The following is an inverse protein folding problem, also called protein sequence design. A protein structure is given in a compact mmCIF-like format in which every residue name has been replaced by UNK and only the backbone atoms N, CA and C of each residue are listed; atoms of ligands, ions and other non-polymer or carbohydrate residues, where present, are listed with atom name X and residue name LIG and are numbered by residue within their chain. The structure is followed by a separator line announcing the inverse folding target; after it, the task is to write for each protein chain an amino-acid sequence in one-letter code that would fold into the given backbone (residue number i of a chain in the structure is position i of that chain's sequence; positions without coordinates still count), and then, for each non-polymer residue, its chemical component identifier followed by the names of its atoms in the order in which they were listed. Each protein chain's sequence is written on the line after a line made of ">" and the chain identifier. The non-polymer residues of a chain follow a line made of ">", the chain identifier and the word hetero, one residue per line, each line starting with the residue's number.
data_IF_198523133403
#
_entry.id   IF_198523133403
#
_cell.length_a   1.000
_cell.length_b   1.000
_cell.length_c   1.000
_cell.angle_alpha   90.00
_cell.angle_beta   90.00
_cell.angle_gamma   90.00
#
_symmetry.space_group_name_H-M   'P 1'
#
loop_
_entity.id
_entity.type
_entity.pdbx_description
1 polymer ?
#
# COMPACT_ATOMS: atom_id res chain seq x y z
N UNK A 1 -10.07 15.61 13.96
CA UNK A 1 -9.97 13.91 13.23
C UNK A 1 -8.65 13.68 12.82
N UNK A 2 -7.95 14.48 11.73
CA UNK A 2 -6.67 14.36 11.09
C UNK A 2 -5.56 14.76 11.54
N UNK A 3 -5.34 15.22 13.16
CA UNK A 3 -4.67 16.33 14.04
C UNK A 3 -3.93 15.33 15.23
N UNK A 4 -4.65 14.09 16.01
CA UNK A 4 -4.24 13.93 17.01
C UNK A 4 -4.06 12.14 16.94
N UNK A 5 -2.76 11.55 17.41
CA UNK A 5 -3.02 10.18 17.50
C UNK A 5 -2.99 8.55 17.10
N UNK A 6 -4.47 8.74 16.67
CA UNK A 6 -5.05 7.53 16.17
C UNK A 6 -4.18 6.45 15.43
N UNK A 7 -3.70 7.41 14.63
CA UNK A 7 -2.80 6.50 13.29
C UNK A 7 -1.61 5.90 14.13
N UNK A 8 -0.70 6.77 14.89
CA UNK A 8 0.39 6.09 15.81
C UNK A 8 0.16 5.22 16.48
N UNK A 9 -1.32 5.30 17.38
CA UNK A 9 -1.84 4.29 18.15
C UNK A 9 -2.27 2.89 17.46
N UNK A 10 -3.16 2.52 15.98
CA UNK A 10 -3.02 2.21 15.29
C UNK A 10 -1.83 0.84 14.97
N UNK A 11 -1.07 1.95 14.38
CA UNK A 11 0.32 1.45 13.94
C UNK A 11 0.60 0.43 14.99
N UNK A 12 0.62 1.43 16.65
CA UNK A 12 1.44 0.32 17.65
C UNK A 12 0.98 -1.26 17.98
N UNK A 13 -0.48 -0.93 17.66
CA UNK A 13 -1.39 -2.11 17.94
C UNK A 13 -1.50 -3.13 16.67
N UNK A 14 -1.03 -2.63 15.75
CA UNK A 14 -0.59 -3.57 14.41
C UNK A 14 0.41 -4.13 14.67
N UNK A 15 0.91 -3.46 15.14
CA UNK A 15 2.25 -4.43 15.69
C UNK A 15 2.51 -5.52 16.95
N UNK A 16 2.41 -4.95 17.73
CA UNK A 16 2.36 -5.82 19.00
C UNK A 16 1.14 -5.82 19.90
N UNK A 17 -0.26 -6.20 19.21
CA UNK A 17 -1.29 -6.38 19.71
C UNK A 17 -1.89 -7.53 19.73
N UNK A 18 -2.87 -8.27 20.09
CA UNK A 18 -3.37 -9.36 19.92
C UNK A 18 -4.01 -9.55 18.37
N UNK A 19 -4.25 -10.77 17.64
CA UNK A 19 -5.02 -11.07 16.17
C UNK A 19 -6.00 -9.71 15.86
N UNK A 20 -7.18 -9.96 17.23
CA UNK A 20 -8.40 -9.42 17.34
C UNK A 20 -8.09 -7.90 17.43
N UNK A 21 -7.30 -7.43 17.66
CA UNK A 21 -6.91 -5.96 17.93
C UNK A 21 -6.05 -5.61 17.10
N UNK A 22 -5.08 -6.05 16.99
CA UNK A 22 -4.36 -6.02 15.02
C UNK A 22 -5.45 -6.00 14.02
N UNK A 23 -6.78 -6.82 13.53
CA UNK A 23 -7.64 -6.43 12.50
C UNK A 23 -8.36 -5.44 12.66
N UNK A 24 -8.93 -4.73 13.99
CA UNK A 24 -9.62 -3.79 14.55
C UNK A 24 -8.87 -2.73 13.94
N UNK A 25 -7.70 -2.30 14.39
CA UNK A 25 -6.16 -1.58 14.05
C UNK A 25 -6.11 -1.24 12.93
N UNK A 26 -6.39 -2.25 12.03
CA UNK A 26 -6.09 -2.44 10.29
C UNK A 26 -7.33 -2.24 10.04
N UNK A 27 -8.53 -2.56 10.19
CA UNK A 27 -9.64 -1.95 9.98
C UNK A 27 -9.76 0.08 10.21
N UNK A 28 -9.37 0.14 10.98
CA UNK A 28 -9.37 1.84 11.27
C UNK A 28 -8.25 2.64 10.34
N UNK A 29 -7.34 2.08 10.39
CA UNK A 29 -6.31 2.06 9.21
C UNK A 29 -6.83 2.63 7.71
N UNK A 30 -7.40 1.22 7.57
CA UNK A 30 -7.73 0.98 6.45
C UNK A 30 -8.62 2.22 6.04
N UNK A 31 -9.80 2.07 7.07
CA UNK A 31 -10.75 3.45 6.71
C UNK A 31 -10.45 4.94 6.56
N UNK A 32 -9.02 5.09 7.34
CA UNK A 32 -8.49 6.56 7.29
C UNK A 32 -7.96 6.39 5.45
N UNK A 33 -7.29 5.17 5.21
CA UNK A 33 -6.70 5.41 4.16
C UNK A 33 -7.57 5.79 2.88
N UNK A 34 -9.17 5.22 3.06
CA UNK A 34 -9.92 5.26 1.71
C UNK A 34 -10.29 6.60 2.10
N UNK A 35 -10.53 7.09 3.15
CA UNK A 35 -10.43 8.72 3.03
C UNK A 35 -9.36 9.61 1.94
N UNK A 36 -9.56 10.23 0.72
CA UNK A 36 -8.51 11.42 0.42
C UNK A 36 -7.52 12.07 1.31
N UNK A 37 -8.23 12.65 2.06
CA UNK A 37 -7.50 13.54 3.07
C UNK A 37 -6.93 12.51 4.11
N UNK A 38 -6.99 11.41 4.53
CA UNK A 38 -6.10 10.67 5.31
C UNK A 38 -5.01 10.23 4.52
N UNK A 39 -5.41 9.52 3.20
CA UNK A 39 -4.44 9.19 2.09
C UNK A 39 -3.11 10.21 1.98
N UNK A 40 -3.51 11.32 1.91
CA UNK A 40 -3.40 12.46 1.63
C UNK A 40 -2.30 12.82 2.68
N UNK A 41 -2.71 12.64 4.07
CA UNK A 41 -1.74 13.13 4.93
C UNK A 41 -0.56 11.87 5.33
N UNK A 42 -0.80 10.38 5.45
CA UNK A 42 0.18 9.19 5.76
C UNK A 42 0.77 9.36 4.27
N UNK A 43 0.74 9.85 2.73
CA UNK A 43 1.48 9.96 1.86
C UNK A 43 2.21 11.70 1.64
N UNK A 44 1.91 12.42 2.88
CA UNK A 44 2.33 13.61 2.69
C UNK A 44 3.95 14.07 2.64
N UNK A 45 4.29 12.79 3.79
CA UNK A 45 5.82 12.93 3.95
C UNK A 45 6.28 11.65 3.87
N UNK A 46 7.85 11.26 3.29
CA UNK A 46 8.33 9.87 3.63
C UNK A 46 7.81 9.10 4.64
N UNK A 47 8.32 9.82 5.60
CA UNK A 47 8.71 9.19 7.14
C UNK A 47 7.05 8.57 7.26
N UNK A 48 6.21 8.90 7.50
CA UNK A 48 4.93 8.68 7.72
C UNK A 48 4.51 7.60 6.94
N UNK A 49 4.76 7.60 5.68
CA UNK A 49 4.33 6.46 4.77
C UNK A 49 5.36 5.45 5.05
N UNK A 50 6.52 5.56 4.93
CA UNK A 50 8.10 4.63 5.22
C UNK A 50 7.29 3.75 6.86
N UNK A 51 6.86 4.46 7.69
CA UNK A 51 6.57 4.32 8.97
C UNK A 51 5.45 3.03 8.90
N UNK A 52 4.23 3.32 7.99
CA UNK A 52 3.37 2.65 7.77
C UNK A 52 3.08 1.20 7.06
N UNK A 53 4.38 1.28 6.11
CA UNK A 53 5.25 0.87 4.85
C UNK A 53 5.84 -0.65 5.61
N UNK A 54 6.55 -0.24 6.97
CA UNK A 54 7.39 -1.21 7.58
C UNK A 54 6.47 -1.41 8.02
N UNK A 55 5.46 -1.25 9.06
CA UNK A 55 4.30 -2.26 9.99
C UNK A 55 3.34 -3.21 9.32
N UNK A 56 2.92 -2.42 7.71
CA UNK A 56 2.26 -3.41 7.09
C UNK A 56 3.11 -4.46 6.70
N UNK A 57 4.32 -4.54 6.03
CA UNK A 57 5.67 -5.47 5.98
C UNK A 57 5.54 -6.34 6.97
N UNK A 58 6.14 -6.30 8.00
CA UNK A 58 6.22 -6.84 9.23
C UNK A 58 4.75 -8.23 9.63
N UNK A 59 3.63 -7.42 9.35
CA UNK A 59 2.24 -7.71 9.32
C UNK A 59 2.23 -8.97 8.67
N UNK A 60 2.75 -8.68 6.86
CA UNK A 60 2.68 -10.02 5.87
C UNK A 60 3.51 -10.96 6.42
N UNK A 61 4.66 -10.68 6.63
CA UNK A 61 5.77 -11.59 7.22
C UNK A 61 5.32 -12.48 8.50
N UNK A 62 4.24 -11.81 9.61
CA UNK A 62 3.55 -12.65 10.15
C UNK A 62 1.84 -13.35 9.76
N UNK A 63 2.22 -12.77 8.99
CA UNK A 63 0.64 -13.85 8.35
C UNK A 63 0.76 -14.93 7.61
N UNK A 64 2.54 -14.61 6.70
CA UNK A 64 2.39 -16.23 6.29
C UNK A 64 3.05 -17.19 7.13
N UNK A 65 3.06 -16.81 8.44
CA UNK A 65 3.71 -18.13 9.42
C UNK A 65 2.33 -18.48 10.26
N UNK A 66 1.10 -17.69 10.34
CA UNK A 66 0.10 -17.43 10.90
C UNK A 66 -0.93 -17.15 10.18
N UNK A 67 -1.56 -17.75 9.26
CA UNK A 67 -2.72 -17.13 8.65
C UNK A 67 -3.59 -16.74 8.55
N UNK A 68 -4.27 -15.36 8.76
CA UNK A 68 -5.61 -14.36 9.08
C UNK A 68 -6.05 -14.30 7.66
N UNK A 69 -6.99 -15.02 7.31
CA UNK A 69 -7.62 -14.28 6.48
C UNK A 69 -8.27 -12.82 6.10
N UNK A 70 -8.90 -12.81 7.62
CA UNK A 70 -9.51 -11.22 7.91
C UNK A 70 -9.06 -10.20 7.93
N UNK A 71 -7.44 -10.17 8.71
CA UNK A 71 -6.42 -9.22 8.65
C UNK A 71 -5.61 -9.53 7.32
N UNK A 72 -5.47 -10.41 6.52
CA UNK A 72 -5.22 -9.95 5.19
C UNK A 72 -5.41 -9.43 4.01
N UNK A 73 -7.05 -9.57 4.06
CA UNK A 73 -8.14 -8.57 3.98
C UNK A 73 -7.69 -7.09 3.88
N UNK A 74 -7.61 -7.09 5.08
CA UNK A 74 -7.54 -5.38 5.53
C UNK A 74 -6.07 -4.81 4.98
N UNK A 75 -5.04 -5.82 5.51
CA UNK A 75 -3.82 -5.54 4.94
C UNK A 75 -3.39 -4.92 3.29
N UNK A 76 -4.31 -5.91 2.90
CA UNK A 76 -4.09 -5.93 0.66
C UNK A 76 -5.00 -4.75 0.85
N UNK A 77 -5.84 -4.26 1.52
CA UNK A 77 -6.74 -3.14 0.90
C UNK A 77 -6.17 -1.68 1.65
N UNK A 78 -5.18 -2.12 2.49
CA UNK A 78 -4.40 -0.70 2.78
C UNK A 78 -3.19 -0.54 1.65
N UNK A 79 -2.28 -1.43 1.33
CA UNK A 79 -1.90 -1.18 0.12
C UNK A 79 -1.93 -0.80 -1.33
N UNK A 80 -3.22 -1.96 -1.40
CA UNK A 80 -3.95 -1.47 -2.58
C UNK A 80 -4.16 0.21 -2.97
N UNK A 81 -4.49 1.10 -1.67
CA UNK A 81 -4.94 2.49 -1.32
C UNK A 81 -3.83 3.19 -1.49
N UNK A 82 -2.99 2.87 -0.83
CA UNK A 82 -1.72 3.49 -0.49
C UNK A 82 -0.95 3.75 -2.06
N UNK A 83 -0.76 2.75 -3.35
CA UNK A 83 -0.81 2.52 -4.58
C UNK A 83 -1.71 3.46 -5.56
N UNK A 84 -2.46 4.34 -5.08
CA UNK A 84 -3.23 5.28 -5.76
C UNK A 84 -2.46 6.69 -5.66
N UNK A 85 -1.73 6.72 -4.83
CA UNK A 85 -1.05 8.16 -4.43
C UNK A 85 0.54 7.70 -5.40
N UNK A 86 1.04 8.01 -6.22
CA UNK A 86 2.22 7.91 -7.17
C UNK A 86 3.41 8.22 -6.55
N UNK A 87 3.86 8.92 -5.57
CA UNK A 87 4.18 8.63 -4.70
C UNK A 87 4.96 7.57 -3.94
N UNK A 88 3.79 6.79 -3.07
CA UNK A 88 3.73 5.82 -2.53
C UNK A 88 3.73 4.38 -3.39
N UNK A 89 3.58 4.14 -4.32
CA UNK A 89 3.30 3.52 -5.59
C UNK A 89 4.84 3.18 -5.96
N UNK A 90 5.60 4.07 -6.20
CA UNK A 90 7.07 4.29 -6.34
C UNK A 90 7.90 3.51 -5.63
N UNK A 91 7.37 3.76 -4.55
CA UNK A 91 8.05 3.09 -2.83
C UNK A 91 7.38 1.89 -2.67
N UNK A 92 6.51 1.58 -3.40
CA UNK A 92 6.29 0.39 -2.90
C UNK A 92 6.55 -0.58 -4.17
N UNK A 93 6.92 -0.47 -5.08
CA UNK A 93 7.60 -1.11 -5.90
C UNK A 93 9.01 -2.13 -5.32
N UNK A 94 9.69 -1.23 -4.58
CA UNK A 94 10.71 -1.29 -4.04
C UNK A 94 10.61 -1.78 -2.63
N UNK A 95 9.53 -1.22 -1.85
CA UNK A 95 9.12 -2.12 -0.47
C UNK A 95 8.13 -3.23 -0.25
N UNK A 96 6.91 -3.28 -1.35
CA UNK A 96 6.61 -4.47 -1.06
C UNK A 96 6.47 -5.92 -0.70
N UNK A 97 6.16 -6.66 0.11
CA UNK A 97 6.81 -7.75 0.60
C UNK A 97 6.47 -9.13 -0.76
N UNK A 98 7.93 -10.04 -0.62
CA UNK A 98 7.16 -10.79 -1.60
C UNK A 98 6.43 -12.20 -1.05
N UNK A 99 5.96 -12.00 -0.40
CA UNK A 99 4.73 -13.37 -0.09
C UNK A 99 3.81 -12.49 -0.45
N UNK A 100 3.32 -11.19 -1.01
CA UNK A 100 2.31 -10.86 -1.19
C UNK A 100 2.72 -10.84 -3.33
N UNK A 101 3.83 -11.58 -3.61
CA UNK A 101 4.12 -11.66 -4.83
C UNK A 101 3.94 -12.86 -5.50
N UNK A 102 4.84 -13.34 -4.68
CA UNK A 102 4.96 -15.32 -4.99
C UNK A 102 4.08 -16.63 -4.82
N UNK A 103 2.86 -15.70 -4.45
CA UNK A 103 1.36 -16.84 -4.10
C UNK A 103 1.70 -17.19 -3.03
N UNK A 104 2.45 -17.37 -1.84
CA UNK A 104 2.11 -17.04 -0.44
C UNK A 104 0.77 -17.43 0.36
N UNK A 105 0.09 -16.51 0.05
CA UNK A 105 -1.22 -15.99 0.55
C UNK A 105 -2.53 -16.92 -0.55
N UNK A 106 -2.02 -17.45 -1.88
CA UNK A 106 -3.40 -18.42 -2.72
C UNK A 106 -4.30 -18.97 -1.89
N UNK A 107 -3.76 -19.78 -0.95
CA UNK A 107 -4.31 -20.65 -0.15
C UNK A 107 -5.81 -19.71 0.32
N UNK A 108 -4.69 -19.08 1.37
CA UNK A 108 -5.95 -17.99 1.84
C UNK A 108 -6.87 -17.17 1.59
N UNK A 109 -6.49 -16.59 -0.27
CA UNK A 109 -7.35 -16.22 -1.07
C UNK A 109 -8.40 -16.77 -1.77
N UNK A 110 -8.38 -18.68 -2.09
CA UNK A 110 -9.29 -18.91 -2.67
C UNK A 110 -10.70 -18.52 -2.09
N UNK A 111 -11.19 -18.49 -1.22
CA UNK A 111 -12.46 -18.37 -0.54
C UNK A 111 -12.61 -17.10 -0.77
N UNK A 112 -11.86 -15.66 -0.85
CA UNK A 112 -11.79 -14.74 -1.06
C UNK A 112 -11.66 -13.64 -2.06
N UNK A 113 -12.46 -14.11 -2.72
CA UNK A 113 -12.40 -13.35 -4.17
C UNK A 113 -12.09 -11.89 -4.33
N UNK A 114 -12.75 -10.79 -3.55
CA UNK A 114 -12.45 -9.66 -3.60
C UNK A 114 -11.36 -9.32 -3.24
N UNK A 115 -10.28 -10.10 -1.94
CA UNK A 115 -9.24 -9.87 -1.68
C UNK A 115 -8.00 -10.36 -2.75
N UNK A 116 -8.53 -11.40 -3.62
CA UNK A 116 -7.35 -11.87 -4.70
C UNK A 116 -7.91 -10.41 -6.09
N UNK A 117 -8.90 -10.17 -6.04
CA UNK A 117 -9.13 -8.91 -7.16
C UNK A 117 -8.43 -7.79 -6.55
N UNK A 118 -8.12 -7.38 -5.37
CA UNK A 118 -7.57 -5.88 -5.06
C UNK A 118 -5.71 -6.41 -5.33
N UNK A 119 -5.32 -7.92 -4.47
CA UNK A 119 -4.25 -7.88 -4.86
C UNK A 119 -3.66 -7.81 -6.08
N UNK A 120 -4.36 -8.54 -7.33
CA UNK A 120 -4.39 -8.56 -8.81
C UNK A 120 -4.27 -6.57 -9.15
N UNK A 121 -4.97 -6.23 -8.58
CA UNK A 121 -5.02 -4.92 -9.29
C UNK A 121 -3.85 -3.76 -8.57
N UNK A 122 -3.44 -4.15 -7.22
CA UNK A 122 -2.40 -3.84 -6.27
C UNK A 122 -1.11 -4.12 -7.04
N UNK A 123 -0.58 -5.43 -7.95
CA UNK A 123 0.34 -5.47 -8.82
C UNK A 123 0.01 -4.83 -10.06
N UNK A 124 -0.91 -4.83 -10.54
CA UNK A 124 -1.23 -4.33 -12.09
C UNK A 124 -0.50 -3.08 -11.94
N UNK A 125 -1.01 -1.79 -10.76
CA UNK A 125 -0.82 -1.02 -10.16
C UNK A 125 0.56 -0.15 -10.10
N UNK A 126 1.19 -1.42 -10.07
CA UNK A 126 3.01 -1.38 -9.46
C UNK A 126 3.55 -1.74 -10.72
N UNK A 127 2.88 -2.42 -11.55
CA UNK A 127 4.02 -3.05 -12.91
C UNK A 127 3.49 -1.29 -13.89
N UNK A 128 2.55 -0.59 -14.34
CA UNK A 128 2.33 0.92 -15.29
C UNK A 128 3.65 1.19 -14.95
N UNK A 129 4.18 1.39 -16.22
CA UNK A 129 5.25 1.95 -16.01
C UNK A 129 4.66 3.51 -15.74
N UNK A 130 5.45 4.07 -15.45
CA UNK A 130 4.89 6.25 -15.21
C UNK A 130 6.16 6.31 -16.06
N UNK A 131 5.12 6.60 -17.33
CA UNK A 131 5.28 7.46 -18.43
C UNK A 131 5.98 8.65 -18.21
N UNK A 132 7.62 8.82 -18.32
CA UNK A 132 7.98 9.97 -17.98
C UNK A 132 7.03 11.08 -18.88
N UNK A 133 6.74 11.93 -18.05
CA UNK A 133 6.49 13.53 -18.46
C UNK A 133 7.64 13.96 -19.50
N UNK A 134 7.32 13.56 -20.80
CA UNK A 134 7.60 13.83 -22.07
C UNK A 134 7.93 15.72 -22.00
N UNK A 135 8.96 16.51 -21.31
CA UNK A 135 8.79 17.94 -21.23
C UNK A 135 8.58 18.60 -22.58
N UNK A 136 7.41 18.65 -23.04
CA UNK A 136 7.13 19.42 -24.27
C UNK A 136 8.09 20.60 -24.94
N UNK A 137 9.20 20.64 -24.26
CA UNK A 137 10.24 21.97 -24.12
C UNK A 137 11.39 21.58 -25.03
N UNK A 138 11.69 20.16 -25.66
CA UNK A 138 12.46 19.69 -26.38
C UNK A 138 12.10 19.71 -27.70
N UNK A 139 11.26 20.58 -28.51
CA UNK A 139 11.12 20.69 -29.61
C UNK A 139 12.06 20.99 -30.37
N UNK A 140 12.86 19.97 -30.83
CA UNK A 140 13.89 20.76 -31.77
C UNK A 140 14.02 21.58 -32.73
N UNK A 141 14.70 22.91 -32.66
CA UNK A 141 15.07 23.83 -33.73
C UNK A 141 15.84 22.71 -34.82
N UNK A 142 15.15 23.01 -35.67
CA UNK A 142 15.62 22.16 -37.09
C UNK A 142 16.67 23.35 -37.74
N UNK A 143 18.18 23.23 -38.62
CA UNK A 143 18.26 24.12 -38.85
C UNK A 143 18.31 23.89 -40.58
N UNK A 144 17.61 25.32 -40.72
CA UNK A 144 17.20 25.44 -42.17
C UNK A 144 18.48 25.57 -42.65
N UNK A 145 18.99 24.28 -43.86
CA UNK A 145 20.31 25.01 -44.68
C UNK A 145 19.95 25.97 -45.83
N UNK A 146 20.91 26.64 -46.21
CA UNK A 146 21.15 27.27 -47.18
C UNK A 146 22.37 26.90 -47.72
#
# INVERSE_FOLDING_TARGET
>A
LLTTEIIPLCLRIMESGSELSKTVATFILQKILLDDSGLSYICHTYDRFSHVAIILGKMVISLSKEPSARLLKHVVRCYLRLSDNPRAREALRQCLPDQLRDGTFTACLQEDKSTKHWLTMLLKNLDTPTVPVTDPRQVGIAPLAS
#
